data_IF_195285888894
#
_entry.id   IF_195285888894
#
_cell.length_a   1.000
_cell.length_b   1.000
_cell.length_c   1.000
_cell.angle_alpha   90.00
_cell.angle_beta   90.00
_cell.angle_gamma   90.00
#
_symmetry.space_group_name_H-M   'P 1'
#
loop_
_entity.id
_entity.type
_entity.pdbx_description
1 polymer ?
#
# COMPACT_ATOMS: atom_id res chain seq x y z
N UNK A 1 -47.74 18.49 -4.01
CA UNK A 1 -46.36 17.99 -4.00
C UNK A 1 -45.35 18.73 -4.20
N UNK A 2 -44.23 19.12 -3.51
CA UNK A 2 -43.44 19.71 -3.12
C UNK A 2 -42.39 19.44 -4.19
N UNK A 3 -41.97 19.86 -5.47
CA UNK A 3 -40.73 19.31 -6.37
C UNK A 3 -39.41 19.86 -5.61
N UNK A 4 -38.28 18.77 -5.09
CA UNK A 4 -37.11 19.09 -4.32
C UNK A 4 -36.14 19.95 -5.65
N UNK A 5 -35.90 20.56 -4.90
CA UNK A 5 -34.74 22.04 -6.06
C UNK A 5 -33.56 21.38 -5.79
N UNK A 6 -32.50 21.51 -6.87
CA UNK A 6 -31.01 21.13 -6.82
C UNK A 6 -30.53 22.18 -6.06
N UNK A 7 -29.49 21.89 -4.63
CA UNK A 7 -28.41 22.87 -4.14
C UNK A 7 -27.38 23.70 -5.03
N UNK A 8 -27.49 22.74 -6.26
CA UNK A 8 -26.39 23.58 -7.49
C UNK A 8 -27.45 24.89 -8.05
N UNK A 9 -28.68 25.13 -8.03
CA UNK A 9 -29.27 26.65 -8.27
C UNK A 9 -29.05 27.57 -7.18
N UNK A 10 -28.44 27.23 -5.77
CA UNK A 10 -28.96 28.12 -5.14
C UNK A 10 -27.43 28.77 -4.85
N UNK A 11 -27.88 30.35 -5.33
CA UNK A 11 -26.69 31.24 -5.66
C UNK A 11 -26.33 31.86 -4.26
N UNK A 12 -25.03 31.06 -3.55
CA UNK A 12 -25.01 30.89 -2.37
C UNK A 12 -23.28 32.37 -2.02
N UNK A 13 -23.85 33.19 -1.57
CA UNK A 13 -22.38 34.20 -1.42
C UNK A 13 -21.41 33.38 -0.36
N UNK A 14 -20.44 33.42 -0.93
CA UNK A 14 -19.09 32.85 -0.34
C UNK A 14 -18.62 33.90 0.71
N UNK A 15 -19.09 33.75 1.76
CA UNK A 15 -18.67 34.25 3.23
C UNK A 15 -17.32 33.42 3.44
N UNK A 16 -16.08 33.73 3.78
CA UNK A 16 -15.05 33.36 4.15
C UNK A 16 -14.96 32.98 5.31
N UNK A 17 -15.76 32.59 6.20
CA UNK A 17 -16.10 31.80 7.46
C UNK A 17 -16.00 30.30 6.98
N UNK A 18 -14.80 29.75 6.76
CA UNK A 18 -14.65 28.45 6.55
C UNK A 18 -14.18 27.71 7.99
N UNK A 19 -14.57 27.29 8.20
CA UNK A 19 -14.69 25.67 9.83
C UNK A 19 -13.33 25.58 9.25
N UNK A 20 -12.29 25.98 10.93
CA UNK A 20 -11.16 25.63 11.31
C UNK A 20 -10.96 24.47 11.59
N UNK A 21 -11.71 23.25 11.61
CA UNK A 21 -11.52 22.32 11.97
C UNK A 21 -10.93 21.15 10.98
N UNK A 22 -10.22 21.48 9.57
CA UNK A 22 -10.02 20.53 8.75
C UNK A 22 -8.64 21.57 8.25
N UNK A 23 -7.14 21.00 8.68
CA UNK A 23 -6.23 21.97 7.79
C UNK A 23 -6.04 21.26 6.53
N UNK A 24 -5.80 22.45 5.54
CA UNK A 24 -6.12 22.05 3.96
C UNK A 24 -4.41 22.60 3.80
N UNK A 25 -3.72 21.42 4.58
CA UNK A 25 -2.30 21.11 3.95
C UNK A 25 -1.93 20.40 2.63
N UNK A 26 -1.93 21.21 1.88
CA UNK A 26 -1.47 20.95 0.49
C UNK A 26 -0.30 19.94 0.65
N UNK A 27 -0.48 18.69 0.14
CA UNK A 27 1.23 17.14 0.47
C UNK A 27 1.84 18.33 -0.58
N UNK A 28 2.65 18.92 0.44
CA UNK A 28 4.13 19.27 -0.34
C UNK A 28 4.76 18.34 -1.09
N UNK A 29 4.84 17.94 -2.23
CA UNK A 29 5.63 17.22 -2.84
C UNK A 29 7.26 17.47 -2.24
N UNK A 30 8.05 16.78 -1.55
CA UNK A 30 9.17 16.77 -1.18
C UNK A 30 9.91 16.20 -2.44
N UNK A 31 10.76 16.59 -3.66
CA UNK A 31 11.20 16.42 -4.60
C UNK A 31 12.54 15.79 -3.36
N UNK A 32 12.98 14.30 -3.45
CA UNK A 32 14.17 13.70 -2.44
C UNK A 32 14.87 13.44 -3.52
N UNK A 33 16.01 14.26 -3.79
CA UNK A 33 17.22 14.33 -4.25
C UNK A 33 17.54 13.13 -4.68
N UNK A 34 18.06 12.54 -5.39
CA UNK A 34 18.89 11.36 -5.59
C UNK A 34 19.96 11.41 -4.80
N UNK A 35 20.27 10.69 -4.02
CA UNK A 35 21.48 10.37 -3.27
C UNK A 35 21.57 8.96 -3.68
N UNK A 36 22.34 8.42 -4.75
CA UNK A 36 22.90 6.68 -4.97
C UNK A 36 22.96 5.91 -4.09
N UNK A 37 21.68 5.43 -2.97
CA UNK A 37 22.32 4.81 -1.61
C UNK A 37 22.92 3.43 -2.73
N UNK A 38 23.71 3.04 -2.13
CA UNK A 38 24.72 2.03 -1.78
C UNK A 38 23.54 0.71 -1.65
N UNK A 39 23.19 -0.13 -2.30
CA UNK A 39 22.18 -1.13 -2.32
C UNK A 39 22.46 -1.96 -1.34
N UNK A 40 22.40 -2.03 0.11
CA UNK A 40 22.98 -3.22 1.11
C UNK A 40 22.27 -4.46 0.55
N UNK A 41 23.08 -5.54 -0.46
CA UNK A 41 22.34 -7.07 -0.24
C UNK A 41 21.93 -7.66 0.38
N UNK A 42 20.95 -8.22 0.80
CA UNK A 42 20.35 -9.08 1.90
C UNK A 42 20.94 -10.64 1.17
N UNK A 43 21.82 -10.74 2.20
CA UNK A 43 22.32 -12.35 1.98
C UNK A 43 21.26 -13.44 2.48
N UNK A 44 20.99 -13.40 3.89
CA UNK A 44 20.21 -14.30 4.92
C UNK A 44 18.44 -14.33 4.49
N UNK A 45 18.19 -15.60 4.46
CA UNK A 45 16.82 -15.29 4.05
C UNK A 45 16.15 -14.71 4.52
N UNK A 46 16.31 -15.00 5.86
CA UNK A 46 15.66 -14.15 7.32
C UNK A 46 14.95 -13.03 7.10
N UNK A 47 16.59 -12.06 6.65
CA UNK A 47 16.70 -10.64 6.23
C UNK A 47 16.06 -10.38 5.38
N UNK A 48 16.04 -11.06 4.19
CA UNK A 48 15.43 -11.33 2.76
C UNK A 48 13.59 -11.54 3.15
N UNK A 49 13.29 -12.14 3.78
CA UNK A 49 11.99 -12.52 3.92
C UNK A 49 11.24 -11.32 5.08
N UNK A 50 12.01 -10.76 5.79
CA UNK A 50 11.84 -9.70 6.61
C UNK A 50 11.81 -8.62 5.88
N UNK A 51 12.63 -8.48 4.47
CA UNK A 51 12.17 -7.67 3.95
C UNK A 51 10.97 -7.48 3.07
N UNK A 52 10.33 -8.17 2.85
CA UNK A 52 9.41 -8.11 1.72
C UNK A 52 7.98 -8.17 2.78
N UNK A 53 8.00 -9.04 4.71
CA UNK A 53 7.12 -8.24 5.26
C UNK A 53 6.99 -7.17 5.81
N UNK A 54 7.87 -6.21 5.47
CA UNK A 54 7.96 -4.57 6.09
C UNK A 54 8.22 -4.09 4.80
N UNK A 55 8.52 -4.16 3.52
CA UNK A 55 8.54 -3.73 2.67
C UNK A 55 6.99 -2.51 2.34
N UNK A 56 7.36 -1.68 2.05
CA UNK A 56 6.05 -0.26 2.39
C UNK A 56 5.83 0.17 0.64
N UNK A 57 5.65 -0.64 -0.29
CA UNK A 57 5.11 -0.34 -1.61
C UNK A 57 4.30 -1.24 -2.16
N UNK A 58 4.03 -1.82 -3.86
CA UNK A 58 4.39 -2.43 -4.44
C UNK A 58 3.07 -1.85 -5.68
N UNK A 59 2.68 -3.15 -6.51
CA UNK A 59 1.79 -3.31 -7.55
C UNK A 59 0.31 -3.36 -6.65
N UNK A 60 -0.86 -2.99 -7.00
CA UNK A 60 -2.18 -3.41 -6.56
C UNK A 60 -2.26 -4.47 -7.54
N UNK A 61 -3.40 -5.29 -6.55
CA UNK A 61 -3.66 -6.63 -7.05
C UNK A 61 -5.32 -6.45 -7.07
N UNK A 62 -5.77 -7.26 -7.99
CA UNK A 62 -7.13 -7.39 -7.29
C UNK A 62 -7.36 -9.33 -7.63
N UNK A 63 -7.65 -9.65 -6.77
CA UNK A 63 -8.16 -11.03 -6.35
C UNK A 63 -10.12 -11.30 -6.34
N UNK A 64 -9.82 -12.33 -6.68
CA UNK A 64 -11.45 -12.55 -6.69
C UNK A 64 -11.55 -13.53 -5.46
N UNK A 65 -12.49 -13.62 -4.90
CA UNK A 65 -12.65 -14.67 -3.40
C UNK A 65 -14.34 -14.60 -3.30
N UNK A 66 -14.81 -16.07 -3.19
CA UNK A 66 -16.17 -15.92 -2.93
C UNK A 66 -16.45 -15.12 -1.67
N UNK A 67 -17.89 -14.87 -1.59
CA UNK A 67 -17.94 -13.56 -0.67
C UNK A 67 -17.65 -13.78 0.54
N UNK A 68 -18.48 -15.23 1.16
CA UNK A 68 -17.99 -15.91 2.22
C UNK A 68 -16.67 -16.00 2.84
N UNK A 69 -15.61 -16.07 1.98
CA UNK A 69 -14.33 -16.56 2.60
C UNK A 69 -13.72 -14.33 2.47
N UNK A 70 -14.25 -14.03 1.59
CA UNK A 70 -13.70 -12.46 1.37
C UNK A 70 -14.01 -11.75 2.92
N UNK A 71 -15.66 -12.03 3.35
CA UNK A 71 -15.65 -11.55 4.61
C UNK A 71 -15.05 -12.38 5.90
N UNK A 72 -15.39 -13.63 5.93
CA UNK A 72 -14.17 -14.12 6.99
C UNK A 72 -12.68 -13.50 7.00
N UNK A 73 -12.30 -13.63 5.89
CA UNK A 73 -10.52 -13.28 6.07
C UNK A 73 -11.00 -11.47 6.31
N UNK A 74 -11.53 -10.58 5.81
CA UNK A 74 -12.05 -9.23 6.33
C UNK A 74 -12.20 -9.24 7.90
N UNK A 75 -13.08 -9.81 8.26
CA UNK A 75 -12.98 -9.90 10.08
C UNK A 75 -12.24 -10.17 10.84
N UNK A 76 -11.41 -11.78 10.88
CA UNK A 76 -10.14 -11.87 11.17
C UNK A 76 -9.29 -11.39 11.06
N UNK A 77 -9.15 -10.94 9.88
CA UNK A 77 -7.71 -9.31 9.89
C UNK A 77 -8.15 -8.25 11.16
N UNK A 78 -9.23 -7.78 10.58
CA UNK A 78 -9.65 -6.84 11.53
C UNK A 78 -9.84 -7.05 13.25
N UNK A 79 -9.96 -8.13 13.89
CA UNK A 79 -9.82 -9.07 15.17
C UNK A 79 -8.50 -8.80 15.35
N UNK A 80 -7.78 -9.05 14.41
CA UNK A 80 -5.72 -8.81 14.76
C UNK A 80 -5.68 -7.76 14.65
N UNK A 81 -6.37 -6.40 14.40
CA UNK A 81 -5.56 -5.32 13.95
C UNK A 81 -4.71 -5.39 12.83
N UNK A 82 -5.32 -5.67 12.22
CA UNK A 82 -4.24 -6.22 10.74
C UNK A 82 -4.98 -5.68 9.57
N UNK A 83 -4.14 -5.11 8.32
CA UNK A 83 -4.88 -5.09 7.49
C UNK A 83 -4.56 -6.47 6.78
N UNK A 84 -6.49 -6.86 5.96
CA UNK A 84 -6.21 -7.67 4.89
C UNK A 84 -5.16 -7.76 4.10
N UNK A 85 -4.09 -7.16 3.58
CA UNK A 85 -2.95 -6.46 2.41
C UNK A 85 -1.89 -7.46 3.44
N UNK A 86 -1.85 -7.05 4.61
CA UNK A 86 -0.69 -7.44 5.40
C UNK A 86 -0.83 -9.37 5.35
N UNK A 87 -2.23 -9.90 6.11
CA UNK A 87 -2.39 -11.06 6.40
C UNK A 87 -1.86 -11.63 5.28
N UNK A 88 -2.51 -11.57 3.63
CA UNK A 88 -2.19 -12.11 2.86
C UNK A 88 -0.93 -11.88 2.49
N UNK A 89 -0.09 -11.28 2.07
CA UNK A 89 1.11 -11.05 2.31
C UNK A 89 2.47 -12.18 3.43
N UNK A 90 1.85 -12.19 4.15
CA UNK A 90 2.25 -12.90 5.14
C UNK A 90 2.36 -14.66 5.06
N UNK A 91 1.24 -14.47 4.62
CA UNK A 91 0.63 -15.70 4.57
C UNK A 91 1.45 -16.92 3.26
N UNK A 92 1.59 -15.84 2.05
CA UNK A 92 1.82 -16.07 0.98
C UNK A 92 3.23 -16.42 1.15
N UNK A 93 4.55 -15.36 1.91
CA UNK A 93 5.62 -15.43 1.86
C UNK A 93 5.78 -16.76 3.28
N UNK A 94 5.19 -16.95 4.04
CA UNK A 94 5.42 -18.52 4.93
C UNK A 94 4.59 -19.92 4.30
N UNK A 95 3.79 -19.53 3.90
CA UNK A 95 3.05 -20.92 3.51
C UNK A 95 3.15 -21.24 2.20
N UNK A 96 3.24 -20.16 1.21
CA UNK A 96 2.84 -20.68 -0.66
C UNK A 96 4.14 -20.29 -0.77
N UNK A 97 4.91 -19.38 -0.58
CA UNK A 97 6.72 -19.40 -1.72
C UNK A 97 7.83 -20.53 -0.63
N UNK A 98 8.14 -21.16 -1.13
CA UNK A 98 9.77 -21.40 -0.74
C UNK A 98 10.97 -20.62 -0.69
N UNK A 99 11.72 -20.84 0.42
CA UNK A 99 12.84 -19.93 0.39
C UNK A 99 13.51 -19.79 -0.48
N UNK A 100 13.88 -21.04 -1.45
CA UNK A 100 14.46 -20.72 -2.57
C UNK A 100 14.18 -19.53 -3.75
N UNK A 101 12.79 -19.64 -4.06
CA UNK A 101 12.02 -18.44 -4.83
C UNK A 101 12.16 -17.47 -4.03
N UNK A 102 11.61 -17.12 -2.79
CA UNK A 102 11.49 -16.06 -2.04
C UNK A 102 13.29 -15.67 -2.23
N UNK A 103 14.29 -16.05 -2.78
CA UNK A 103 15.52 -15.99 -2.74
C UNK A 103 15.55 -15.39 -4.71
N UNK A 104 15.52 -15.80 -4.91
CA UNK A 104 15.23 -15.91 -6.68
C UNK A 104 14.77 -14.52 -7.11
N UNK A 105 13.56 -14.51 -6.57
CA UNK A 105 12.70 -12.58 -6.86
C UNK A 105 13.09 -11.73 -6.16
N UNK A 106 14.21 -12.11 -5.20
CA UNK A 106 14.94 -11.06 -4.49
C UNK A 106 16.29 -10.57 -5.26
N UNK A 107 16.71 -11.83 -5.50
CA UNK A 107 18.31 -11.26 -6.86
C UNK A 107 16.96 -10.87 -7.95
N UNK A 108 16.66 -11.13 -8.64
CA UNK A 108 15.79 -10.37 -9.79
C UNK A 108 15.52 -9.12 -9.81
N UNK A 109 15.16 -8.59 -8.37
CA UNK A 109 14.92 -7.62 -8.29
C UNK A 109 16.50 -6.77 -8.52
N UNK A 110 17.12 -7.27 -7.75
CA UNK A 110 18.29 -6.34 -6.75
C UNK A 110 19.07 -6.10 -8.80
N UNK A 111 19.46 -7.55 -9.61
CA UNK A 111 19.97 -6.81 -10.70
C UNK A 111 19.12 -5.70 -11.50
N UNK A 112 17.90 -6.35 -11.26
CA UNK A 112 17.14 -5.11 -12.24
C UNK A 112 17.45 -3.01 -11.67
N UNK A 113 17.80 -3.03 -10.14
CA UNK A 113 17.92 -1.80 -9.93
C UNK A 113 19.15 -1.80 -10.02
N UNK A 114 20.64 -2.78 -10.68
CA UNK A 114 22.37 -2.53 -10.63
C UNK A 114 22.12 -2.19 -12.77
N UNK A 115 20.91 -2.66 -13.19
CA UNK A 115 20.71 -2.43 -14.76
C UNK A 115 20.30 -0.68 -14.61
N UNK A 116 19.50 -0.26 -13.88
CA UNK A 116 18.69 0.58 -13.84
C UNK A 116 19.69 1.79 -13.66
N UNK A 117 20.76 1.56 -12.75
CA UNK A 117 21.66 2.41 -11.85
C UNK A 117 22.88 3.04 -13.15
N UNK A 118 23.43 2.31 -14.01
CA UNK A 118 24.29 2.67 -15.11
C UNK A 118 23.91 3.35 -16.66
#
# INVERSE_FOLDING_TARGET
MAKRVSIKDKNIAKTNDIDTLFPTSKPQTSNQNGTKKKINILRKTEDIISYYKNFKGGKQVSIYLPEEIHRMVKMKAAQDDRNMKDVMKDLILDNYLTESEIKEAYRSYVDKLEEDSK
#
